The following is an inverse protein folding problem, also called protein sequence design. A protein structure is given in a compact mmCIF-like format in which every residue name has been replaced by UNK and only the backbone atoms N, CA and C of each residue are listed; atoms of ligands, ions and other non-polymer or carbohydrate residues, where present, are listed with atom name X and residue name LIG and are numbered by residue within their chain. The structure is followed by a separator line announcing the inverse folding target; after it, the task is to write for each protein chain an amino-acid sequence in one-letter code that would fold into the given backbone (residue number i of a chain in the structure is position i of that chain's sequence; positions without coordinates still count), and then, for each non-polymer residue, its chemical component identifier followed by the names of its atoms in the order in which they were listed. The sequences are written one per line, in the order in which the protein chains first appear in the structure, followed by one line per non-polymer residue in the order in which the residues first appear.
data_IF_778611381763
#
_entry.id   IF_778611381763
#
_cell.length_a   1.000
_cell.length_b   1.000
_cell.length_c   1.000
_cell.angle_alpha   90.00
_cell.angle_beta   90.00
_cell.angle_gamma   90.00
#
_symmetry.space_group_name_H-M   'P 1'
#
loop_
_entity.id
_entity.type
_entity.pdbx_description
1 polymer ?
#
# COMPACT_ATOMS: atom_id res chain seq x y z
N UNK A 1 9.73 -50.71 -11.27
CA UNK A 1 8.32 -49.71 -10.93
C UNK A 1 8.24 -48.63 -9.96
N UNK A 2 8.70 -49.20 -8.91
CA UNK A 2 8.67 -48.48 -7.60
C UNK A 2 9.48 -46.98 -8.20
N UNK A 3 10.62 -47.12 -8.87
CA UNK A 3 11.45 -45.53 -8.73
C UNK A 3 10.37 -44.34 -9.99
N UNK A 4 9.88 -45.33 -10.58
CA UNK A 4 9.02 -44.79 -11.54
C UNK A 4 7.48 -44.32 -11.07
N UNK A 5 6.84 -45.01 -10.49
CA UNK A 5 5.55 -44.32 -9.28
C UNK A 5 5.90 -43.46 -8.51
N UNK A 6 7.28 -43.15 -7.94
CA UNK A 6 7.94 -42.29 -7.15
C UNK A 6 8.15 -40.83 -7.99
N UNK A 7 8.86 -40.89 -8.96
CA UNK A 7 8.83 -39.46 -10.05
C UNK A 7 7.76 -39.04 -10.49
N UNK A 8 6.98 -39.75 -11.04
CA UNK A 8 5.31 -39.42 -11.31
C UNK A 8 4.69 -38.83 -9.96
N UNK A 9 4.54 -39.19 -8.75
CA UNK A 9 4.34 -38.57 -7.55
C UNK A 9 4.69 -37.59 -7.41
N UNK A 10 6.05 -37.20 -7.69
CA UNK A 10 7.27 -35.84 -7.58
C UNK A 10 6.45 -34.86 -8.11
N UNK A 11 6.70 -35.50 -9.71
CA UNK A 11 6.24 -34.57 -10.56
C UNK A 11 4.77 -33.60 -10.43
N UNK A 12 4.29 -34.75 -10.39
CA UNK A 12 2.54 -34.57 -9.78
C UNK A 12 2.56 -33.64 -8.46
N UNK A 13 3.07 -33.90 -7.60
CA UNK A 13 3.08 -33.11 -6.23
C UNK A 13 3.52 -31.26 -6.64
N UNK A 14 4.55 -31.38 -7.79
CA UNK A 14 5.18 -30.34 -8.02
C UNK A 14 4.57 -29.60 -8.89
N UNK A 15 3.77 -29.84 -10.01
CA UNK A 15 3.07 -29.33 -10.96
C UNK A 15 1.42 -28.78 -9.80
N UNK A 16 0.97 -29.44 -9.00
CA UNK A 16 0.22 -28.82 -8.09
C UNK A 16 0.50 -27.97 -7.30
N UNK A 17 1.84 -27.96 -6.84
CA UNK A 17 2.37 -26.94 -5.81
C UNK A 17 2.60 -25.81 -6.93
N UNK A 18 2.95 -25.87 -7.78
CA UNK A 18 3.27 -24.68 -9.04
C UNK A 18 1.63 -23.75 -9.40
N UNK A 19 0.59 -24.97 -9.82
CA UNK A 19 -0.62 -24.42 -9.44
C UNK A 19 -1.16 -23.15 -8.46
N UNK A 20 -0.93 -23.79 -7.38
CA UNK A 20 -0.95 -23.19 -6.08
C UNK A 20 -0.16 -21.74 -5.47
N UNK A 21 0.58 -21.74 -5.90
CA UNK A 21 1.86 -20.98 -6.11
C UNK A 21 2.06 -19.93 -7.12
N UNK A 22 1.21 -20.49 -8.69
CA UNK A 22 0.68 -19.23 -9.32
C UNK A 22 -0.99 -19.06 -9.47
N UNK A 23 -1.51 -18.93 -8.07
CA UNK A 23 -2.71 -18.63 -7.48
C UNK A 23 -2.44 -17.72 -6.55
N UNK A 24 -0.97 -17.03 -6.60
CA UNK A 24 -0.32 -15.83 -6.02
C UNK A 24 -1.11 -14.70 -6.62
N UNK A 25 -1.57 -13.50 -6.34
CA UNK A 25 -2.05 -12.48 -7.03
C UNK A 25 -0.90 -12.38 -7.51
N UNK A 26 -0.70 -12.59 -8.49
CA UNK A 26 -0.10 -12.18 -9.84
C UNK A 26 -0.06 -11.19 -10.99
N UNK A 27 -1.21 -10.32 -9.84
CA UNK A 27 -1.38 -9.02 -10.58
C UNK A 27 -2.80 -8.69 -9.45
N UNK A 28 -2.56 -7.87 -8.45
CA UNK A 28 -3.18 -6.90 -7.65
C UNK A 28 -2.64 -5.69 -9.00
N UNK A 29 -3.75 -5.48 -9.90
CA UNK A 29 -3.87 -4.60 -10.40
C UNK A 29 -4.06 -3.46 -9.35
N UNK A 30 -4.08 -2.75 -9.06
CA UNK A 30 -4.46 -1.40 -8.73
C UNK A 30 -5.98 -1.21 -8.17
N UNK A 31 -6.87 -1.15 -7.27
CA UNK A 31 -7.91 -1.00 -7.55
C UNK A 31 -8.65 0.02 -8.41
N UNK A 32 -9.92 -0.58 -9.46
CA UNK A 32 -10.34 -0.42 -10.39
C UNK A 32 -11.19 0.89 -10.72
N UNK A 33 -11.57 1.21 -9.25
CA UNK A 33 -11.89 2.27 -8.37
C UNK A 33 -11.06 2.90 -7.61
N UNK A 34 -10.13 3.81 -7.19
CA UNK A 34 -9.10 4.46 -6.54
C UNK A 34 -9.85 5.04 -5.58
N UNK A 35 -10.63 4.99 -5.52
CA UNK A 35 -11.46 6.27 -4.81
C UNK A 35 -11.85 7.30 -5.21
N UNK A 36 -12.17 8.51 -4.35
CA UNK A 36 -12.10 9.70 -4.82
C UNK A 36 -10.09 9.74 -4.54
N UNK A 37 -10.14 10.49 -5.39
CA UNK A 37 -8.34 11.33 -5.44
C UNK A 37 -8.04 12.42 -4.29
N UNK A 38 -9.08 11.94 -3.30
CA UNK A 38 -8.97 12.79 -2.18
C UNK A 38 -9.18 12.33 -0.83
N UNK A 39 -7.82 12.53 -0.07
CA UNK A 39 -8.96 11.89 1.44
C UNK A 39 -9.08 12.94 2.17
N UNK A 40 -9.91 13.04 3.33
CA UNK A 40 -10.82 13.76 4.36
C UNK A 40 -10.19 13.35 5.45
N UNK A 41 -9.32 14.65 6.39
CA UNK A 41 -9.03 13.76 7.98
C UNK A 41 -9.57 14.79 8.73
N UNK A 42 -10.23 14.20 9.74
CA UNK A 42 -10.60 15.47 10.51
C UNK A 42 -10.15 16.26 11.25
N UNK A 43 -10.10 17.77 11.53
CA UNK A 43 -9.71 18.97 11.71
C UNK A 43 -8.86 18.60 13.02
N UNK A 44 -7.77 18.64 13.35
CA UNK A 44 -7.09 18.93 14.56
C UNK A 44 -6.53 20.04 14.95
N UNK A 45 -6.59 20.15 15.89
CA UNK A 45 -6.06 21.93 16.33
C UNK A 45 -4.37 21.44 16.00
N UNK A 46 -3.60 22.80 15.80
CA UNK A 46 -2.19 22.52 16.03
C UNK A 46 -1.89 23.51 16.68
N UNK A 47 -0.77 23.18 18.15
CA UNK A 47 -0.50 23.65 18.93
C UNK A 47 -1.73 24.39 19.82
N UNK A 48 -3.44 23.78 19.90
CA UNK A 48 -4.24 24.27 21.02
C UNK A 48 -4.14 23.61 21.86
N UNK A 49 -5.04 23.90 22.95
CA UNK A 49 -5.55 22.87 24.23
C UNK A 49 -7.03 21.83 23.82
N UNK A 50 -6.89 20.86 23.45
CA UNK A 50 -8.27 20.01 24.41
C UNK A 50 -8.39 19.01 25.09
N UNK A 51 -9.04 19.60 26.01
CA UNK A 51 -9.45 18.64 27.13
C UNK A 51 -8.37 18.88 28.28
N UNK A 52 -7.30 20.24 27.99
CA UNK A 52 -6.90 20.24 29.42
C UNK A 52 -5.26 19.80 28.83
N UNK A 53 -5.28 19.10 27.69
CA UNK A 53 -4.10 18.85 27.17
C UNK A 53 -3.33 19.68 25.88
N UNK A 54 -2.36 20.43 26.31
CA UNK A 54 -1.93 21.38 25.57
C UNK A 54 -1.06 21.23 24.28
N UNK A 55 -0.85 21.68 23.25
CA UNK A 55 0.25 21.00 22.62
C UNK A 55 0.04 20.25 21.39
N UNK A 56 -1.51 19.53 21.45
CA UNK A 56 -2.08 19.42 20.30
C UNK A 56 -1.99 18.90 19.55
N UNK A 57 -0.93 18.26 18.14
CA UNK A 57 -0.48 18.22 16.59
C UNK A 57 -1.02 16.72 16.06
N UNK A 58 -1.94 17.02 15.22
CA UNK A 58 -1.89 15.89 14.56
C UNK A 58 -1.32 15.79 13.51
N UNK A 59 -1.53 14.65 12.94
CA UNK A 59 -0.18 14.21 12.03
C UNK A 59 -0.78 12.30 11.27
N UNK A 60 0.07 12.77 9.38
CA UNK A 60 -1.11 12.17 8.37
C UNK A 60 0.55 11.50 8.01
N UNK A 61 0.52 10.00 7.43
CA UNK A 61 1.67 9.43 6.84
C UNK A 61 1.28 8.74 5.87
N UNK A 62 1.87 9.25 4.71
CA UNK A 62 1.34 8.81 3.20
C UNK A 62 2.66 7.87 2.67
N UNK A 63 2.38 6.76 2.22
CA UNK A 63 3.36 6.10 1.59
C UNK A 63 2.62 5.49 0.06
N UNK A 64 4.18 5.91 -0.28
CA UNK A 64 4.20 5.43 -1.89
C UNK A 64 4.33 4.01 -2.07
N UNK A 65 3.34 3.21 -2.60
CA UNK A 65 3.26 1.78 -2.32
C UNK A 65 2.98 1.58 -4.48
N UNK A 66 3.40 2.55 -5.05
CA UNK A 66 3.57 2.29 -6.54
C UNK A 66 4.66 1.95 -7.12
N UNK A 67 4.85 1.56 -8.03
CA UNK A 67 6.45 1.74 -8.77
C UNK A 67 6.68 2.70 -9.44
N UNK A 68 5.71 3.74 -9.63
CA UNK A 68 6.39 5.29 -9.89
C UNK A 68 6.31 6.01 -8.74
N UNK A 69 6.51 7.51 -8.60
CA UNK A 69 6.69 8.52 -8.01
C UNK A 69 5.07 8.95 -8.40
N UNK A 70 4.44 9.43 -6.97
CA UNK A 70 3.38 10.12 -6.81
C UNK A 70 3.36 11.46 -6.31
N UNK A 71 2.86 12.50 -6.65
CA UNK A 71 2.48 13.74 -6.03
C UNK A 71 1.98 14.01 -5.03
N UNK A 72 1.68 14.62 -4.15
CA UNK A 72 0.74 14.27 -3.01
C UNK A 72 0.51 16.15 -2.57
N UNK A 73 -0.58 16.20 -2.82
CA UNK A 73 -0.85 18.02 -2.29
C UNK A 73 -2.00 18.23 -0.93
N UNK A 74 -1.17 18.60 0.09
CA UNK A 74 -1.92 18.15 1.22
C UNK A 74 -2.66 19.86 1.48
N UNK A 75 -3.67 20.33 1.59
CA UNK A 75 -4.43 21.31 1.54
C UNK A 75 -5.23 21.73 2.49
N UNK A 76 -4.32 22.82 3.38
CA UNK A 76 -4.87 23.29 4.98
C UNK A 76 -6.33 23.63 4.53
N UNK A 77 -7.55 23.35 5.78
CA UNK A 77 -8.19 24.42 5.68
C UNK A 77 -8.09 25.93 5.49
N UNK A 78 -7.81 26.70 5.73
CA UNK A 78 -7.27 28.01 5.74
C UNK A 78 -6.98 28.63 4.02
N UNK A 79 -6.84 27.55 3.56
CA UNK A 79 -6.33 27.59 1.73
C UNK A 79 -4.96 27.50 1.28
N UNK A 80 -3.97 27.47 2.74
CA UNK A 80 -2.40 26.77 2.61
C UNK A 80 -2.67 25.53 1.87
N UNK A 81 -1.11 24.88 0.96
CA UNK A 81 -1.37 24.12 0.56
C UNK A 81 0.08 23.73 -0.17
N UNK A 82 0.85 22.48 0.35
CA UNK A 82 1.84 22.09 0.40
C UNK A 82 1.63 21.01 -0.85
N UNK A 83 2.77 20.44 -1.37
CA UNK A 83 3.06 19.57 -2.31
C UNK A 83 4.19 18.61 -2.09
N UNK A 84 4.45 17.68 -2.49
CA UNK A 84 5.61 16.70 -2.10
C UNK A 84 5.46 15.58 -2.80
N UNK A 85 6.64 15.53 -3.69
CA UNK A 85 6.68 14.10 -4.31
C UNK A 85 7.23 13.08 -3.50
N UNK A 86 6.43 11.83 -4.05
CA UNK A 86 7.38 11.03 -3.20
C UNK A 86 7.23 9.70 -4.00
N UNK A 87 8.67 9.41 -3.94
CA UNK A 87 9.39 8.57 -4.72
C UNK A 87 8.45 7.08 -4.72
N UNK A 88 8.94 6.43 -6.13
CA UNK A 88 8.80 4.52 -6.28
C UNK A 88 8.76 4.16 -5.07
N UNK A 89 7.96 3.08 -4.43
CA UNK A 89 8.54 2.00 -3.53
C UNK A 89 9.96 1.33 -3.50
N UNK A 90 10.30 1.44 -2.65
CA UNK A 90 12.00 1.15 -2.96
C UNK A 90 12.47 -0.51 -2.95
N UNK A 91 10.92 -1.07 -2.72
CA UNK A 91 11.56 -2.81 -2.61
C UNK A 91 11.05 -3.14 -3.79
N UNK A 92 11.69 -3.12 -4.59
CA UNK A 92 11.76 -3.89 -6.11
C UNK A 92 13.49 -5.10 -6.75
N UNK A 93 14.20 -4.42 -5.42
CA UNK A 93 15.50 -5.89 -5.12
C UNK A 93 14.95 -6.76 -4.05
#
# INVERSE_FOLDING_TARGET
MKKRLLNIAVALGLVCGLFVGAIAPAGASGPEFPGPGALYFPWVPNNDTIAGIEGINGSVTIQNVEAYAVDVTVKAYNGGSATITLNPRASQT
#
